data_IF_695288559799
#
_entry.id   IF_695288559799
#
_cell.length_a   1.000
_cell.length_b   1.000
_cell.length_c   1.000
_cell.angle_alpha   90.00
_cell.angle_beta   90.00
_cell.angle_gamma   90.00
#
_symmetry.space_group_name_H-M   'P 1'
#
loop_
_entity.id
_entity.type
_entity.pdbx_description
1 polymer ?
#
# COMPACT_ATOMS: atom_id res chain seq x y z
N UNK A 1 19.65 10.97 -0.31
CA UNK A 1 19.43 12.37 0.58
C UNK A 1 17.77 11.93 0.97
N UNK A 2 17.33 11.90 1.87
CA UNK A 2 16.03 11.85 2.62
C UNK A 2 14.71 12.65 2.72
N UNK A 3 15.29 14.33 2.55
CA UNK A 3 14.82 14.89 2.02
C UNK A 3 14.96 15.56 0.85
N UNK A 4 13.32 15.96 0.51
CA UNK A 4 13.40 16.09 -1.10
C UNK A 4 13.87 17.48 -1.58
N UNK A 5 14.10 18.55 -1.23
CA UNK A 5 15.64 19.90 -1.30
C UNK A 5 16.96 19.23 -1.70
N UNK A 6 16.96 18.06 -0.44
CA UNK A 6 18.46 17.91 -1.07
C UNK A 6 18.78 16.52 -1.52
N UNK A 7 17.72 16.03 -2.37
CA UNK A 7 17.35 15.21 -3.32
C UNK A 7 17.44 15.51 -4.45
N UNK A 8 16.71 16.61 -4.63
CA UNK A 8 16.46 17.74 -6.16
C UNK A 8 17.87 18.37 -6.32
N UNK A 9 18.67 18.96 -5.22
CA UNK A 9 19.89 19.23 -5.34
C UNK A 9 20.96 18.35 -5.89
N UNK A 10 20.71 17.25 -5.64
CA UNK A 10 21.84 15.63 -5.62
C UNK A 10 20.98 15.12 -7.37
N UNK A 11 20.11 15.22 -7.26
CA UNK A 11 19.74 13.82 -8.74
C UNK A 11 18.63 14.52 -9.84
N UNK A 12 18.64 16.27 -9.31
CA UNK A 12 17.19 16.82 -10.08
C UNK A 12 15.36 16.33 -9.88
N UNK A 13 14.56 16.81 -9.81
CA UNK A 13 13.18 16.45 -10.08
C UNK A 13 12.59 15.76 -10.95
N UNK A 14 13.27 16.04 -12.23
CA UNK A 14 12.51 15.13 -12.78
C UNK A 14 12.85 13.52 -12.81
N UNK A 15 14.40 13.57 -12.82
CA UNK A 15 14.86 12.02 -12.27
C UNK A 15 14.31 11.49 -11.01
N UNK A 16 14.00 12.20 -10.22
CA UNK A 16 13.06 12.13 -8.60
C UNK A 16 11.72 11.12 -9.34
N UNK A 17 11.45 11.90 -9.81
CA UNK A 17 9.81 11.40 -10.77
C UNK A 17 9.86 10.64 -11.22
N UNK A 18 10.55 10.26 -12.39
CA UNK A 18 11.13 8.78 -13.01
C UNK A 18 11.18 7.87 -12.23
N UNK A 19 11.89 7.65 -11.29
CA UNK A 19 12.60 7.07 -10.41
C UNK A 19 11.35 6.66 -9.23
N UNK A 20 10.67 7.44 -8.91
CA UNK A 20 9.34 6.92 -7.82
C UNK A 20 9.91 8.32 -6.38
N UNK A 21 8.77 8.44 -6.00
CA UNK A 21 8.88 9.61 -5.07
C UNK A 21 7.71 9.24 -3.68
N UNK A 22 7.73 7.96 -3.27
CA UNK A 22 6.95 7.79 -2.40
C UNK A 22 6.84 7.92 -0.92
N UNK A 23 8.01 7.89 -0.33
CA UNK A 23 8.74 8.92 0.89
C UNK A 23 8.77 10.18 1.08
N UNK A 24 8.43 10.88 0.36
CA UNK A 24 8.43 12.37 0.41
C UNK A 24 7.33 12.97 0.12
N UNK A 25 6.21 12.01 -0.86
CA UNK A 25 4.86 12.13 -0.75
C UNK A 25 3.98 11.74 0.43
N UNK A 26 4.72 11.24 0.84
CA UNK A 26 4.14 10.72 2.26
C UNK A 26 3.88 11.60 3.22
N UNK A 27 5.56 12.19 3.83
CA UNK A 27 5.46 13.08 4.29
C UNK A 27 5.22 14.44 3.83
N UNK A 28 4.94 14.93 2.57
CA UNK A 28 3.96 16.31 1.76
C UNK A 28 2.46 15.78 2.29
N UNK A 29 1.58 14.33 2.24
CA UNK A 29 0.52 14.32 2.54
C UNK A 29 -0.25 14.28 3.73
N UNK A 30 1.17 13.55 4.76
CA UNK A 30 1.26 14.41 6.53
C UNK A 30 1.03 15.85 6.77
N UNK A 31 1.35 16.68 6.19
CA UNK A 31 1.58 18.11 6.38
C UNK A 31 -0.25 18.15 5.60
N UNK A 32 -0.65 17.92 4.58
CA UNK A 32 -1.79 18.31 4.67
C UNK A 32 -3.17 17.65 5.28
N UNK A 33 -2.73 16.50 5.70
CA UNK A 33 -3.89 15.87 7.03
C UNK A 33 -3.97 16.39 7.99
N UNK A 34 -2.79 16.88 8.76
CA UNK A 34 -2.45 17.91 9.83
C UNK A 34 -3.28 19.50 9.56
N UNK A 35 -3.03 19.96 7.63
CA UNK A 35 -4.49 20.94 8.27
C UNK A 35 -5.25 20.89 7.79
N UNK A 36 -5.95 19.25 7.50
CA UNK A 36 -6.84 18.95 7.25
C UNK A 36 -7.08 19.03 8.97
N UNK A 37 -6.88 18.53 9.80
CA UNK A 37 -6.97 18.37 10.88
C UNK A 37 -7.53 19.65 11.70
N UNK A 38 -6.07 20.42 11.64
CA UNK A 38 -6.45 21.89 11.78
C UNK A 38 -7.90 22.56 11.62
N UNK A 39 -8.61 22.43 10.41
CA UNK A 39 -9.88 22.96 9.56
C UNK A 39 -11.03 22.13 9.99
N UNK A 40 -10.72 21.26 11.01
CA UNK A 40 -11.71 20.72 11.13
C UNK A 40 -12.74 20.22 10.21
N UNK A 41 -11.83 19.99 8.79
CA UNK A 41 -12.60 19.43 7.29
C UNK A 41 -13.03 17.45 7.89
N UNK A 42 -13.69 17.13 7.89
CA UNK A 42 -13.90 15.80 8.13
C UNK A 42 -13.85 14.83 6.88
N UNK A 43 -14.71 15.86 5.54
CA UNK A 43 -14.21 15.16 4.70
C UNK A 43 -12.79 14.99 3.81
N UNK A 44 -12.08 16.09 4.21
CA UNK A 44 -10.26 16.28 3.87
C UNK A 44 -9.87 15.21 4.45
N UNK A 45 -10.06 15.06 5.66
CA UNK A 45 -9.29 14.10 6.92
C UNK A 45 -9.46 12.77 6.69
N UNK A 46 -10.44 12.45 5.98
CA UNK A 46 -11.14 11.43 5.99
C UNK A 46 -10.36 10.44 4.26
N UNK A 47 -10.37 11.29 3.45
CA UNK A 47 -10.02 11.42 2.15
C UNK A 47 -8.32 11.06 2.38
N UNK A 48 -7.40 12.22 3.09
CA UNK A 48 -6.27 12.05 3.41
C UNK A 48 -6.33 10.90 3.96
N UNK A 49 -6.69 10.35 5.23
CA UNK A 49 -6.56 9.45 5.52
C UNK A 49 -5.91 8.27 5.08
N UNK A 50 -7.24 7.57 3.99
CA UNK A 50 -6.87 7.01 3.11
C UNK A 50 -6.12 7.05 2.07
N UNK A 51 -5.98 7.76 1.63
CA UNK A 51 -4.69 8.34 0.52
C UNK A 51 -3.36 7.58 1.39
N UNK A 52 -2.73 8.42 2.15
CA UNK A 52 -1.82 8.34 3.26
C UNK A 52 -1.68 7.01 3.92
N UNK A 53 -2.88 6.61 4.06
CA UNK A 53 -3.06 5.23 4.86
C UNK A 53 -2.54 3.75 3.05
N UNK A 54 -2.75 4.63 1.89
CA UNK A 54 -2.38 3.47 1.02
C UNK A 54 -0.99 3.63 0.57
N UNK A 55 -0.22 4.57 0.04
CA UNK A 55 0.58 5.18 0.12
C UNK A 55 1.74 4.19 1.00
N UNK A 56 1.19 4.46 2.31
CA UNK A 56 2.68 3.70 3.72
C UNK A 56 2.11 2.82 3.17
N UNK A 57 1.00 1.40 3.29
CA UNK A 57 0.99 0.54 2.61
C UNK A 57 1.59 -0.07 1.50
N UNK A 58 1.69 0.98 0.56
CA UNK A 58 2.80 0.54 -0.76
C UNK A 58 3.93 0.81 -0.14
N UNK A 59 4.43 1.38 0.31
CA UNK A 59 6.42 1.42 1.03
C UNK A 59 6.54 0.43 1.67
N UNK A 60 5.39 -0.26 2.58
CA UNK A 60 6.00 -1.46 2.77
C UNK A 60 5.88 -3.18 1.95
N UNK A 61 5.26 -2.68 0.56
CA UNK A 61 5.85 -3.92 -0.36
C UNK A 61 6.84 -3.96 -0.94
N UNK A 62 7.69 -4.95 -0.82
CA UNK A 62 9.19 -4.90 -1.33
C UNK A 62 9.29 -4.74 -2.79
N UNK A 63 8.24 -5.47 -3.60
CA UNK A 63 7.97 -5.18 -4.73
C UNK A 63 8.04 -3.81 -5.20
N UNK A 64 7.35 -2.96 -4.62
CA UNK A 64 7.03 -1.19 -4.81
C UNK A 64 8.81 -0.54 -4.59
N UNK A 65 9.56 -0.90 -4.34
CA UNK A 65 11.00 -0.42 -3.90
C UNK A 65 11.88 -0.96 -5.43
N UNK A 66 11.31 -1.33 -6.61
CA UNK A 66 12.62 -1.78 -7.59
C UNK A 66 11.86 -1.47 -8.65
N UNK A 67 12.42 -1.39 -9.62
CA UNK A 67 12.13 -1.08 -11.53
C UNK A 67 11.37 -2.41 -12.16
N UNK A 68 11.87 -3.79 -11.55
CA UNK A 68 11.96 -5.27 -11.28
C UNK A 68 10.53 -5.29 -11.24
N UNK A 69 9.77 -4.81 -10.85
CA UNK A 69 8.29 -4.81 -9.64
C UNK A 69 7.21 -5.52 -10.47
N UNK A 70 7.03 -6.28 -11.30
CA UNK A 70 6.50 -7.63 -11.70
C UNK A 70 7.70 -8.69 -12.32
N UNK A 71 9.00 -8.65 -11.90
CA UNK A 71 9.60 -9.53 -12.44
C UNK A 71 9.93 -9.63 -13.87
N UNK A 72 9.12 -8.55 -14.81
CA UNK A 72 9.99 -8.29 -15.74
C UNK A 72 11.44 -8.36 -16.48
N UNK A 73 12.64 -7.92 -15.21
CA UNK A 73 13.79 -8.11 -15.78
C UNK A 73 14.70 -9.05 -15.13
N UNK A 74 13.90 -10.13 -14.88
CA UNK A 74 14.08 -11.37 -14.17
C UNK A 74 13.51 -12.89 -14.90
N UNK A 75 12.61 -12.96 -15.76
CA UNK A 75 11.46 -13.17 -16.02
C UNK A 75 10.42 -14.06 -15.10
N UNK A 76 10.09 -13.50 -14.48
CA UNK A 76 9.20 -13.87 -12.90
C UNK A 76 8.01 -12.96 -12.82
N UNK A 77 7.42 -12.50 -14.65
CA UNK A 77 5.96 -12.09 -15.03
C UNK A 77 5.08 -12.53 -13.60
N UNK A 78 4.23 -11.43 -13.18
CA UNK A 78 3.25 -11.97 -12.28
C UNK A 78 3.45 -11.99 -10.79
N UNK A 79 4.78 -12.62 -10.63
CA UNK A 79 5.20 -11.83 -9.03
C UNK A 79 4.75 -11.00 -7.88
N UNK A 80 4.32 -9.99 -8.48
CA UNK A 80 3.87 -8.72 -8.27
C UNK A 80 2.42 -9.27 -7.79
N UNK A 81 1.43 -9.81 -8.67
CA UNK A 81 0.17 -10.78 -8.38
C UNK A 81 -0.35 -11.42 -7.32
N UNK A 82 1.24 -12.88 -7.02
CA UNK A 82 1.47 -13.54 -6.72
C UNK A 82 1.69 -13.07 -5.02
N UNK A 83 2.51 -12.21 -4.81
CA UNK A 83 3.27 -11.70 -3.35
C UNK A 83 1.87 -10.53 -2.69
N UNK A 84 1.23 -9.71 -3.66
CA UNK A 84 0.68 -8.79 -2.96
C UNK A 84 -1.10 -9.18 -2.83
N UNK A 85 -1.29 -10.02 -4.03
CA UNK A 85 -2.61 -10.63 -4.50
C UNK A 85 -3.14 -11.99 -3.63
N UNK A 86 -2.47 -12.78 -4.56
CA UNK A 86 -2.45 -14.45 -4.23
C UNK A 86 -2.31 -14.91 -2.85
N UNK A 87 -1.24 -14.49 -2.15
CA UNK A 87 -0.84 -15.33 -0.86
C UNK A 87 -2.25 -14.28 0.53
N UNK A 88 -2.00 -13.12 -0.07
CA UNK A 88 -3.11 -12.51 0.99
C UNK A 88 -4.54 -12.76 1.12
N UNK A 89 -5.15 -13.24 -0.42
CA UNK A 89 -6.18 -13.73 -1.00
C UNK A 89 -6.45 -15.58 0.24
N UNK A 90 -5.21 -16.11 -0.09
CA UNK A 90 -5.01 -17.63 0.16
C UNK A 90 -4.89 -17.42 1.73
N UNK A 91 -4.35 -16.82 2.34
CA UNK A 91 -3.65 -16.93 3.39
C UNK A 91 -3.46 -16.13 5.02
N UNK A 92 -4.29 -14.96 4.65
CA UNK A 92 -4.74 -13.88 5.32
C UNK A 92 -5.78 -13.97 6.61
N UNK A 93 -6.39 -15.08 6.19
CA UNK A 93 -7.05 -15.40 7.36
C UNK A 93 -6.04 -15.89 9.18
N UNK A 94 -4.85 -16.47 8.28
CA UNK A 94 -4.65 -17.13 9.02
C UNK A 94 -2.82 -16.44 10.23
N UNK A 95 -3.39 -15.32 9.40
CA UNK A 95 -2.44 -13.90 9.93
C UNK A 95 -2.94 -13.41 11.09
N UNK A 96 -1.85 -13.13 12.27
CA UNK A 96 -1.84 -12.28 13.36
C UNK A 96 -2.21 -10.99 13.00
N UNK A 97 -3.02 -9.51 12.99
CA UNK A 97 -2.79 -8.35 12.99
C UNK A 97 -2.73 -7.99 14.02
N UNK A 98 -2.39 -7.70 15.39
CA UNK A 98 -2.50 -7.45 16.59
C UNK A 98 -0.84 -7.18 16.70
N UNK A 99 -0.77 -5.35 16.27
CA UNK A 99 0.15 -4.21 16.03
C UNK A 99 0.22 -3.72 17.15
N UNK A 100 -0.86 -3.93 18.29
CA UNK A 100 -0.35 -2.43 19.72
C UNK A 100 -1.37 -1.45 19.15
N UNK A 101 -0.66 -0.15 19.97
CA UNK A 101 -1.49 0.86 19.85
C UNK A 101 -0.37 1.53 19.15
N UNK A 102 -0.87 2.54 18.47
CA UNK A 102 -0.26 3.59 17.54
C UNK A 102 0.74 4.17 18.71
N UNK A 103 1.15 5.31 18.00
CA UNK A 103 2.51 6.25 18.40
C UNK A 103 2.96 7.23 17.89
N UNK A 104 3.40 8.28 18.51
CA UNK A 104 3.78 9.57 18.38
C UNK A 104 5.21 9.46 17.71
N UNK A 105 4.96 9.59 16.21
CA UNK A 105 6.58 9.54 15.13
C UNK A 105 7.38 10.93 15.34
N UNK A 106 8.49 10.93 16.31
CA UNK A 106 9.12 12.53 16.59
C UNK A 106 9.78 12.38 15.12
N UNK A 107 9.85 12.12 14.28
CA UNK A 107 10.48 12.16 12.81
C UNK A 107 10.00 11.22 11.49
N UNK A 108 8.89 12.04 11.24
CA UNK A 108 7.58 11.13 10.21
C UNK A 108 8.07 10.84 9.10
N UNK A 109 9.00 11.51 8.16
CA UNK A 109 9.92 11.20 7.25
C UNK A 109 10.95 10.31 7.43
N UNK A 110 11.65 10.39 8.86
CA UNK A 110 12.60 9.14 8.46
C UNK A 110 12.31 7.86 8.93
N UNK A 111 10.78 8.23 9.30
CA UNK A 111 10.20 6.64 9.36
C UNK A 111 9.75 5.79 8.41
N UNK A 112 9.05 6.97 7.48
CA UNK A 112 8.59 6.23 6.24
C UNK A 112 10.01 5.42 5.18
N UNK A 113 10.89 6.27 5.40
CA UNK A 113 12.26 5.89 4.53
C UNK A 113 13.10 4.45 5.34
N UNK A 114 12.39 3.98 6.70
CA UNK A 114 13.10 3.07 7.25
C UNK A 114 12.29 1.78 6.75
N UNK A 115 10.76 2.55 6.94
CA UNK A 115 9.84 1.38 6.69
C UNK A 115 10.37 1.00 4.69
N UNK A 116 10.81 1.52 3.76
CA UNK A 116 11.18 1.36 2.73
C UNK A 116 12.13 0.74 2.72
N UNK A 117 12.99 1.25 3.26
CA UNK A 117 14.45 0.18 3.45
C UNK A 117 14.13 -1.01 3.87
N UNK A 118 13.06 -1.45 5.00
CA UNK A 118 13.23 -2.62 5.68
C UNK A 118 12.12 -3.26 4.28
N UNK A 119 11.31 -2.83 3.82
CA UNK A 119 10.35 -3.35 2.89
C UNK A 119 11.88 -4.11 1.49
N UNK A 120 12.26 -3.02 1.29
CA UNK A 120 13.64 -3.67 -0.10
C UNK A 120 14.74 -4.46 0.81
N UNK A 121 14.68 -4.39 1.85
CA UNK A 121 15.83 -5.45 2.59
C UNK A 121 14.71 -7.10 2.38
N UNK A 122 13.47 -7.30 2.12
CA UNK A 122 13.09 -8.41 2.01
C UNK A 122 13.01 -9.20 0.42
N UNK A 123 13.27 -7.68 -0.46
CA UNK A 123 13.19 -8.23 -2.11
C UNK A 123 13.93 -9.61 -2.43
N UNK A 124 15.02 -9.77 -1.97
CA UNK A 124 16.27 -10.69 -2.31
C UNK A 124 14.97 -12.13 -2.61
N UNK A 125 14.70 -12.32 -1.33
CA UNK A 125 13.73 -13.98 -1.01
C UNK A 125 12.58 -14.03 -1.56
N UNK A 126 11.66 -12.81 -2.32
CA UNK A 126 10.83 -12.40 -3.03
C UNK A 126 11.14 -13.38 -4.24
N UNK A 127 12.01 -12.46 -4.69
CA UNK A 127 12.68 -12.92 -6.13
C UNK A 127 13.44 -14.48 -6.09
N UNK A 128 13.91 -14.78 -5.24
CA UNK A 128 15.02 -15.99 -5.47
C UNK A 128 14.27 -17.42 -4.86
N UNK A 129 13.11 -17.01 -3.83
CA UNK A 129 12.29 -18.22 -3.81
C UNK A 129 11.55 -18.76 -4.79
N UNK A 130 10.96 -17.68 -5.33
CA UNK A 130 9.68 -17.92 -6.74
C UNK A 130 10.95 -18.45 -7.42
N UNK A 131 12.11 -18.54 -7.86
CA UNK A 131 12.73 -18.65 -8.79
C UNK A 131 13.36 -20.33 -8.46
N UNK A 132 14.12 -20.21 -7.48
CA UNK A 132 14.18 -21.52 -6.85
C UNK A 132 13.30 -22.33 -6.78
N UNK A 133 11.49 -22.29 -6.94
CA UNK A 133 10.53 -23.16 -6.59
C UNK A 133 10.10 -23.43 -7.79
N UNK A 134 10.51 -22.39 -9.32
CA UNK A 134 9.82 -22.64 -10.40
C UNK A 134 11.03 -23.48 -11.15
N UNK A 135 12.24 -23.43 -10.37
CA UNK A 135 13.16 -24.31 -10.65
C UNK A 135 13.12 -26.15 -11.11
N UNK A 136 12.37 -25.72 -9.94
CA UNK A 136 11.79 -27.33 -8.95
C UNK A 136 10.45 -28.28 -9.42
N UNK A 137 9.84 -27.25 -9.72
CA UNK A 137 8.11 -27.42 -10.24
C UNK A 137 7.59 -27.37 -11.89
N UNK A 138 7.22 -28.20 -12.05
CA UNK A 138 6.97 -28.83 -13.99
C UNK A 138 6.10 -27.24 -14.13
N UNK A 139 6.19 -26.88 -15.13
CA UNK A 139 5.08 -25.39 -15.71
C UNK A 139 3.51 -25.64 -15.56
N UNK A 140 3.16 -27.01 -15.60
CA UNK A 140 1.84 -27.05 -15.37
C UNK A 140 1.46 -27.45 -13.92
N UNK A 141 2.30 -27.57 -13.16
CA UNK A 141 1.75 -27.30 -11.79
C UNK A 141 1.98 -26.05 -11.08
N UNK A 142 2.52 -25.38 -11.85
CA UNK A 142 3.14 -23.64 -11.30
C UNK A 142 2.01 -22.86 -11.56
N UNK A 143 1.33 -22.92 -12.68
CA UNK A 143 0.15 -22.54 -12.83
C UNK A 143 -1.36 -22.58 -12.92
N UNK A 144 -2.29 -22.40 -12.73
CA UNK A 144 -4.24 -22.86 -12.77
C UNK A 144 -4.36 -21.88 -13.57
N UNK A 145 -6.11 -22.11 -14.10
CA UNK A 145 -7.14 -21.10 -14.29
C UNK A 145 -7.76 -20.99 -13.48
N UNK A 146 -8.17 -19.89 -12.86
CA UNK A 146 -9.36 -19.66 -12.41
C UNK A 146 -10.45 -18.48 -12.45
N UNK A 147 -11.47 -18.76 -11.78
CA UNK A 147 -12.70 -17.72 -12.25
C UNK A 147 -12.37 -16.76 -11.07
N UNK A 148 -12.25 -15.29 -11.46
CA UNK A 148 -12.75 -14.22 -10.56
C UNK A 148 -13.30 -13.15 -11.24
N UNK A 149 -14.66 -12.84 -10.19
CA UNK A 149 -15.28 -12.11 -11.34
C UNK A 149 -15.77 -12.27 -12.34
N UNK A 150 -16.22 -13.21 -12.60
CA UNK A 150 -16.42 -13.92 -13.91
C UNK A 150 -15.52 -13.84 -14.92
N UNK A 151 -14.41 -13.79 -14.42
CA UNK A 151 -13.35 -13.40 -15.88
C UNK A 151 -11.93 -15.13 -15.24
N UNK A 152 -11.98 -15.37 -16.20
CA UNK A 152 -11.16 -16.66 -16.22
C UNK A 152 -9.92 -16.04 -16.24
N UNK A 153 -8.75 -16.52 -15.21
CA UNK A 153 -7.49 -15.84 -15.74
C UNK A 153 -6.28 -16.85 -15.27
N UNK A 154 -5.18 -17.33 -16.43
CA UNK A 154 -4.10 -17.98 -15.61
C UNK A 154 -3.60 -16.70 -14.39
N UNK A 155 -2.77 -17.92 -13.31
CA UNK A 155 -2.69 -17.47 -12.08
C UNK A 155 -1.75 -18.67 -11.41
N UNK A 156 -0.90 -18.20 -10.20
CA UNK A 156 -0.16 -19.31 -9.77
C UNK A 156 -0.84 -20.27 -8.78
N UNK A 157 -0.47 -21.69 -9.07
CA UNK A 157 -1.69 -22.52 -8.44
C UNK A 157 -1.45 -22.53 -7.04
N UNK A 158 -2.66 -23.11 -6.49
CA UNK A 158 -2.63 -23.49 -5.22
C UNK A 158 -1.40 -23.38 -4.22
N UNK A 159 -0.75 -24.93 -4.77
CA UNK A 159 0.37 -25.76 -4.54
C UNK A 159 1.34 -24.72 -4.78
N UNK A 160 1.51 -24.07 -5.63
CA UNK A 160 2.81 -23.67 -5.52
C UNK A 160 2.47 -22.02 -4.62
N UNK A 161 1.52 -21.49 -4.38
CA UNK A 161 1.57 -20.31 -3.69
C UNK A 161 1.98 -20.80 -2.34
N UNK A 162 1.27 -21.98 -2.10
CA UNK A 162 1.43 -22.58 -0.26
C UNK A 162 2.66 -22.85 0.02
N UNK A 163 3.64 -23.24 -1.36
CA UNK A 163 5.07 -23.96 -0.81
C UNK A 163 6.04 -22.69 -1.04
N UNK A 164 5.56 -21.31 -2.04
CA UNK A 164 6.36 -20.17 -2.06
C UNK A 164 6.08 -19.34 -0.62
N UNK A 165 4.95 -19.56 0.02
CA UNK A 165 4.26 -18.89 0.91
C UNK A 165 5.19 -19.25 2.31
N UNK A 166 5.77 -20.93 2.49
CA UNK A 166 6.47 -21.47 3.52
C UNK A 166 7.71 -21.13 3.32
N UNK A 167 8.57 -20.62 1.97
CA UNK A 167 10.17 -20.50 2.03
C UNK A 167 9.73 -18.69 2.27
N UNK A 168 8.82 -17.81 2.48
CA UNK A 168 8.84 -16.80 2.33
C UNK A 168 8.81 -16.31 4.41
N UNK A 169 8.30 -17.45 5.12
CA UNK A 169 8.39 -17.94 6.24
C UNK A 169 7.91 -16.46 6.91
N UNK A 170 6.52 -16.11 6.62
CA UNK A 170 5.55 -15.09 7.20
C UNK A 170 6.04 -13.59 6.94
N UNK A 171 6.79 -13.67 5.80
CA UNK A 171 7.32 -12.44 5.08
C UNK A 171 5.96 -11.38 5.07
N UNK A 172 5.28 -11.94 4.35
CA UNK A 172 4.09 -11.41 3.76
C UNK A 172 3.02 -10.74 4.92
N UNK A 173 2.58 -11.78 5.96
CA UNK A 173 2.30 -11.14 7.39
C UNK A 173 2.95 -10.01 8.16
N UNK A 174 4.26 -10.34 7.74
CA UNK A 174 5.18 -9.13 8.86
C UNK A 174 5.17 -7.71 7.91
N UNK A 175 5.19 -7.72 6.99
CA UNK A 175 5.03 -6.40 5.80
C UNK A 175 3.60 -6.07 6.06
N UNK A 176 2.68 -6.53 6.21
CA UNK A 176 1.10 -6.07 6.61
C UNK A 176 1.21 -5.50 7.79
N UNK A 177 1.97 -5.86 8.55
CA UNK A 177 2.28 -5.59 10.27
C UNK A 177 2.45 -4.52 10.42
N UNK A 178 4.02 -4.62 9.87
CA UNK A 178 4.34 -3.20 9.75
C UNK A 178 3.84 -1.72 9.41
N UNK A 179 2.68 -2.47 7.72
CA UNK A 179 2.20 -1.49 7.30
C UNK A 179 1.15 -0.83 8.12
N UNK A 180 0.25 -1.65 8.69
CA UNK A 180 -0.88 -1.58 9.90
C UNK A 180 -0.80 -0.57 11.18
N UNK A 181 0.70 -0.88 11.65
CA UNK A 181 1.25 0.26 12.70
C UNK A 181 1.63 1.26 12.15
N UNK A 182 2.09 1.56 11.44
CA UNK A 182 2.45 2.76 10.50
C UNK A 182 1.50 3.63 10.24
N UNK A 183 0.53 3.05 9.63
CA UNK A 183 -0.26 4.11 9.36
C UNK A 183 -1.72 4.72 10.12
N UNK A 184 -1.43 3.61 11.37
CA UNK A 184 -1.90 4.12 12.95
C UNK A 184 -1.03 5.26 13.93
N UNK A 185 0.46 4.96 13.21
CA UNK A 185 1.18 6.06 13.81
C UNK A 185 1.27 7.44 13.74
N UNK A 186 1.52 7.36 11.80
CA UNK A 186 0.74 8.24 11.21
C UNK A 186 -0.11 8.89 11.28
N UNK A 187 -1.31 8.61 11.37
CA UNK A 187 -2.61 9.18 11.37
C UNK A 187 -2.94 10.00 12.95
N UNK A 188 -1.90 8.94 14.05
CA UNK A 188 -1.90 9.54 15.41
C UNK A 188 -0.63 10.87 15.54
N UNK A 189 0.12 10.80 14.84
CA UNK A 189 0.86 11.84 14.91
C UNK A 189 0.42 13.36 13.99
N UNK A 190 -0.39 13.01 12.91
CA UNK A 190 -1.13 14.11 12.37
C UNK A 190 -2.20 14.79 13.21
N UNK A 191 -2.88 14.13 14.18
CA UNK A 191 -3.72 14.59 14.82
C UNK A 191 -3.34 15.03 15.87
N UNK A 192 -2.18 14.60 16.48
CA UNK A 192 -1.38 15.53 17.74
C UNK A 192 -0.59 16.52 17.31
N UNK A 193 -0.11 16.64 15.74
CA UNK A 193 0.31 18.02 15.44
C UNK A 193 -0.47 19.26 14.99
N UNK A 194 -1.82 18.42 14.71
CA UNK A 194 -3.25 19.57 14.28
C UNK A 194 -3.35 19.86 15.97
N UNK A 195 -2.92 19.89 17.34
CA UNK A 195 -3.26 20.21 18.37
C UNK A 195 -4.62 19.69 19.39
N UNK A 196 -4.56 17.77 18.25
CA UNK A 196 -5.33 17.31 18.95
C UNK A 196 -7.17 17.16 18.77
N UNK A 197 -7.48 17.81 18.10
CA UNK A 197 -8.79 18.47 17.78
C UNK A 197 -9.97 17.02 18.17
N UNK A 198 -11.33 17.27 18.95
CA UNK A 198 -12.04 16.60 19.22
C UNK A 198 -12.79 16.29 17.67
N UNK A 199 -12.56 15.21 17.82
CA UNK A 199 -13.28 14.45 16.93
C UNK A 199 -15.08 14.04 16.77
N UNK A 200 -15.25 13.85 17.94
CA UNK A 200 -16.82 13.44 17.72
C UNK A 200 -17.65 14.77 17.32
N UNK A 201 -17.28 16.04 17.70
CA UNK A 201 -17.93 16.81 16.82
C UNK A 201 -17.57 17.21 15.04
N UNK A 202 -16.78 16.16 14.52
CA UNK A 202 -16.18 16.18 13.25
C UNK A 202 -17.40 14.99 12.65
N UNK A 203 -17.52 13.61 13.57
CA UNK A 203 -18.33 12.88 12.79
C UNK A 203 -19.61 13.15 12.57
N UNK A 204 -20.45 13.71 13.41
CA UNK A 204 -21.53 14.28 13.51
C UNK A 204 -22.12 15.30 12.17
N UNK A 205 -21.31 15.92 11.29
CA UNK A 205 -21.10 16.81 10.05
C UNK A 205 -21.79 15.93 9.46
N UNK A 206 -22.95 16.29 8.43
CA UNK A 206 -23.59 15.48 7.42
C UNK A 206 -22.66 15.60 6.42
N UNK A 207 -22.37 14.57 5.84
CA UNK A 207 -20.69 14.71 5.11
C UNK A 207 -21.63 14.67 3.36
N UNK A 208 -22.81 14.76 3.18
CA UNK A 208 -23.52 14.14 2.12
C UNK A 208 -23.66 15.72 1.03
N UNK A 209 -23.95 16.91 1.82
CA UNK A 209 -23.77 18.33 1.06
C UNK A 209 -22.33 18.77 0.23
N UNK A 210 -21.72 18.80 1.16
CA UNK A 210 -20.00 19.41 0.65
C UNK A 210 -19.42 18.17 -0.77
N UNK A 211 -20.21 17.05 -1.56
CA UNK A 211 -19.17 16.80 -2.27
C UNK A 211 -19.25 17.66 -3.46
N UNK A 212 -20.38 18.05 -3.81
CA UNK A 212 -20.77 18.91 -4.97
C UNK A 212 -20.14 20.58 -5.24
N UNK A 213 -18.99 20.56 -4.33
CA UNK A 213 -18.59 22.44 -4.63
C UNK A 213 -17.28 22.13 -4.71
N UNK A 214 -16.32 21.02 -4.53
CA UNK A 214 -14.94 21.17 -5.06
C UNK A 214 -13.92 21.09 -5.99
N UNK A 215 -13.49 22.20 -6.46
CA UNK A 215 -12.87 22.16 -8.07
C UNK A 215 -12.20 20.36 -8.09
N UNK A 216 -12.07 20.38 -9.23
CA UNK A 216 -11.17 19.13 -9.58
C UNK A 216 -9.85 19.53 -9.17
N UNK A 217 -8.99 18.42 -8.22
CA UNK A 217 -7.52 18.48 -7.90
C UNK A 217 -7.29 18.43 -9.37
N UNK A 218 -6.32 19.62 -9.43
CA UNK A 218 -5.46 19.43 -10.03
C UNK A 218 -4.33 18.34 -9.89
N UNK A 219 -4.75 17.24 -10.05
CA UNK A 219 -3.13 16.11 -9.87
C UNK A 219 -2.20 16.24 -10.72
N UNK A 220 -0.74 16.62 -10.04
CA UNK A 220 0.57 16.27 -10.98
C UNK A 220 0.05 15.19 -12.11
N UNK A 221 0.83 16.03 -13.87
CA UNK A 221 -0.01 15.31 -14.70
C UNK A 221 0.42 13.69 -14.67
N UNK A 222 -0.99 12.89 -14.83
CA UNK A 222 -0.98 12.05 -14.47
C UNK A 222 0.73 11.08 -14.52
N UNK A 223 1.30 10.62 -13.68
CA UNK A 223 2.43 9.83 -14.12
C UNK A 223 1.30 8.53 -14.71
N UNK A 224 1.41 7.91 -16.02
CA UNK A 224 0.82 6.90 -16.37
C UNK A 224 0.67 5.78 -15.25
N UNK A 225 -0.07 5.57 -15.02
CA UNK A 225 -0.30 4.62 -13.74
C UNK A 225 0.55 3.43 -14.34
N UNK A 226 1.33 2.62 -13.76
CA UNK A 226 1.94 1.70 -13.68
C UNK A 226 0.70 0.26 -14.18
N UNK A 227 0.80 -0.39 -15.61
CA UNK A 227 -0.01 -0.96 -16.32
C UNK A 227 -0.88 -1.66 -15.22
N UNK A 228 -0.93 -1.99 -14.04
CA UNK A 228 -1.80 -2.29 -13.15
C UNK A 228 -2.86 -1.54 -12.47
N UNK A 229 -2.02 -0.16 -11.95
CA UNK A 229 -2.89 1.40 -12.04
C UNK A 229 -3.37 1.60 -12.76
N UNK A 230 -3.34 0.89 -14.04
CA UNK A 230 -4.01 2.21 -15.29
C UNK A 230 -5.04 1.09 -15.73
N UNK A 231 -5.51 -0.24 -15.32
CA UNK A 231 -6.59 -1.12 -15.51
C UNK A 231 -8.07 -0.22 -15.15
N UNK A 232 -8.15 1.21 -15.98
CA UNK A 232 -9.86 1.68 -15.32
C UNK A 232 -10.23 1.68 -14.05
N UNK A 233 -9.41 1.83 -12.99
CA UNK A 233 -9.69 2.50 -11.70
C UNK A 233 -10.56 3.61 -11.57
N UNK A 234 -11.94 3.29 -12.20
CA UNK A 234 -12.69 4.20 -11.26
C UNK A 234 -12.39 3.95 -9.66
N UNK A 235 -12.44 5.19 -8.71
CA UNK A 235 -11.96 5.13 -7.59
C UNK A 235 -13.28 4.36 -6.53
N UNK A 236 -14.22 4.11 -7.49
CA UNK A 236 -15.32 3.34 -6.47
C UNK A 236 -14.54 1.53 -6.27
N UNK A 237 -13.97 1.45 -7.21
CA UNK A 237 -13.15 0.29 -7.47
C UNK A 237 -12.11 -0.28 -6.81
N UNK A 238 -11.14 0.84 -6.29
CA UNK A 238 -10.12 0.77 -5.74
C UNK A 238 -10.30 0.12 -4.36
N UNK A 239 -11.68 1.29 -3.81
CA UNK A 239 -11.83 0.54 -2.48
C UNK A 239 -12.43 -0.94 -2.46
N UNK A 240 -13.03 -1.38 -3.57
CA UNK A 240 -13.18 -2.80 -3.51
C UNK A 240 -12.00 -3.48 -3.90
N UNK A 241 -10.85 -3.27 -4.70
CA UNK A 241 -9.55 -4.36 -4.78
C UNK A 241 -8.77 -3.91 -4.07
N UNK A 242 -8.05 -3.15 -3.23
CA UNK A 242 -7.27 -3.24 -2.43
C UNK A 242 -8.11 -3.55 -1.60
N UNK A 243 -6.23 -5.10 -1.48
CA UNK A 243 -7.13 -6.80 -0.75
C UNK A 243 -7.42 -5.93 0.57
N UNK A 244 -6.50 -5.39 1.26
CA UNK A 244 -6.19 -4.59 2.87
C UNK A 244 -7.66 -4.37 3.29
N UNK A 245 -8.23 -3.51 2.29
CA UNK A 245 -9.72 -2.76 2.07
C UNK A 245 -11.15 -3.49 1.97
N UNK A 246 -10.68 -4.48 1.24
CA UNK A 246 -11.30 -5.66 0.96
C UNK A 246 -11.67 -6.70 2.22
N UNK A 247 -10.58 -6.98 2.81
CA UNK A 247 -10.35 -7.43 4.11
C UNK A 247 -10.90 -7.13 5.58
N UNK A 248 -10.96 -5.61 5.49
CA UNK A 248 -11.67 -5.02 6.30
C UNK A 248 -12.96 -4.69 6.19
N UNK A 249 -13.44 -4.48 4.74
CA UNK A 249 -15.11 -4.73 4.93
C UNK A 249 -15.67 -6.17 5.01
N UNK A 250 -15.02 -7.20 4.61
CA UNK A 250 -15.37 -8.31 4.53
C UNK A 250 -15.70 -8.47 6.07
N UNK A 251 -14.78 -8.32 6.97
CA UNK A 251 -14.53 -8.25 8.72
C UNK A 251 -15.59 -7.98 9.14
N UNK A 252 -15.59 -6.57 8.97
CA UNK A 252 -16.58 -6.04 9.27
C UNK A 252 -18.40 -6.25 8.97
N UNK A 253 -18.29 -6.69 7.51
CA UNK A 253 -19.98 -7.49 7.36
C UNK A 253 -20.27 -8.55 8.07
N UNK A 254 -19.34 -9.56 8.86
CA UNK A 254 -19.33 -10.21 9.54
C UNK A 254 -19.51 -9.96 10.94
N UNK A 255 -19.39 -8.77 11.50
CA UNK A 255 -19.85 -8.31 12.79
C UNK A 255 -21.21 -7.56 12.90
N UNK A 256 -21.83 -7.80 11.76
CA UNK A 256 -23.31 -7.30 11.75
C UNK A 256 -24.27 -8.48 11.80
#
# INVERSE_FOLDING_TARGET
>A
PRYWKQAVEKHTEDTLQAYGIVPWHVNRMRYQLVEAFKQKNAIQILKLSADLGHYIADANVPLHTTENYNGQLTNQIGIHGLWESRLVELFSDDYDFFVGQASFLKNPQLAIWESITNAHLALDSVFRFEKELSQNMPLDKKYAFEERNSILGRTYSLDFSKQYHQLLNGQVERQMRAAIKMIGDFWLTCWIEAGQPDLDNLLNQDLKEKKENEPPIDLPPTQTPRPHEGMGINLKNCCENNTYLAYYKKKIKEKK
#
